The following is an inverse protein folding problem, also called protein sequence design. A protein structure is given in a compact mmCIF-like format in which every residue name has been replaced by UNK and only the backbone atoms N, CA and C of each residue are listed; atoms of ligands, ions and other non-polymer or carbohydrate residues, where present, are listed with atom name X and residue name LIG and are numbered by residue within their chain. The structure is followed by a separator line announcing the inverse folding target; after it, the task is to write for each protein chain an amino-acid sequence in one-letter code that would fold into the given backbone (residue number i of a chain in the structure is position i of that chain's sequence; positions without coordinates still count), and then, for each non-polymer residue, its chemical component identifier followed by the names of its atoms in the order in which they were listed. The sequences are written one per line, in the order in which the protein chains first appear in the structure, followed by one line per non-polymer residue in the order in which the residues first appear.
data_IF_573422633241
#
_entry.id   IF_573422633241
#
_cell.length_a   1.000
_cell.length_b   1.000
_cell.length_c   1.000
_cell.angle_alpha   90.00
_cell.angle_beta   90.00
_cell.angle_gamma   90.00
#
_symmetry.space_group_name_H-M   'P 1'
#
loop_
_entity.id
_entity.type
_entity.pdbx_description
1 polymer ?
#
# COMPACT_ATOMS: atom_id res chain seq x y z
N UNK A 1 -2.34 26.90 3.57
CA UNK A 1 -3.39 26.44 3.22
C UNK A 1 -4.42 27.33 4.27
N UNK A 2 -3.57 26.70 5.34
CA UNK A 2 -4.00 27.55 6.68
C UNK A 2 -4.36 28.93 6.45
N UNK A 3 -4.04 29.94 6.02
CA UNK A 3 -3.88 31.31 5.98
C UNK A 3 -5.10 31.70 5.25
N UNK A 4 -5.80 31.16 4.29
CA UNK A 4 -6.97 31.21 3.52
C UNK A 4 -7.92 30.36 4.13
N UNK A 5 -8.37 29.40 4.75
CA UNK A 5 -9.10 28.71 5.60
C UNK A 5 -8.60 28.58 7.53
N UNK A 6 -8.37 29.19 8.28
CA UNK A 6 -7.79 28.84 9.27
C UNK A 6 -8.95 27.43 10.11
N UNK A 7 -9.96 27.29 10.04
CA UNK A 7 -10.75 25.98 10.13
C UNK A 7 -10.21 24.84 9.58
N UNK A 8 -9.46 24.96 8.48
CA UNK A 8 -8.92 23.50 7.56
C UNK A 8 -8.09 22.61 9.12
N UNK A 9 -8.26 21.37 9.17
CA UNK A 9 -7.58 20.49 9.89
C UNK A 9 -6.73 19.97 8.50
N UNK A 10 -5.74 19.87 8.59
CA UNK A 10 -4.00 19.36 7.87
C UNK A 10 -3.58 18.29 8.89
N UNK A 11 -4.11 16.98 7.83
CA UNK A 11 -3.18 15.63 8.21
C UNK A 11 -2.11 15.28 7.04
N UNK A 12 -0.78 15.21 8.08
CA UNK A 12 0.07 14.69 6.89
C UNK A 12 0.42 13.26 7.03
N UNK A 13 0.42 12.36 6.09
CA UNK A 13 1.27 11.22 6.10
C UNK A 13 1.68 10.47 4.95
N UNK A 14 2.26 9.47 5.15
CA UNK A 14 2.64 8.37 3.79
C UNK A 14 4.38 8.20 4.16
N UNK A 15 5.19 8.46 3.17
CA UNK A 15 6.83 8.21 3.35
C UNK A 15 7.44 9.42 4.07
N UNK A 16 7.39 9.71 5.47
CA UNK A 16 7.21 10.78 6.01
C UNK A 16 8.75 10.57 7.28
N UNK A 17 9.92 11.09 6.97
CA UNK A 17 11.00 11.14 8.13
C UNK A 17 10.78 11.45 8.87
N UNK A 18 11.69 11.60 10.08
CA UNK A 18 11.88 12.16 11.41
C UNK A 18 12.26 13.43 11.37
N UNK A 19 13.04 13.93 10.16
CA UNK A 19 13.81 14.89 9.81
C UNK A 19 11.97 16.08 9.28
N UNK A 20 10.99 14.83 8.43
CA UNK A 20 10.41 15.78 7.94
C UNK A 20 8.92 16.26 9.27
N UNK A 21 9.37 15.22 9.62
CA UNK A 21 8.13 15.42 11.18
C UNK A 21 8.45 16.42 11.84
N UNK A 22 9.95 16.43 12.41
CA UNK A 22 10.14 17.97 12.64
C UNK A 22 9.72 19.19 12.01
N UNK A 23 10.18 19.13 10.87
CA UNK A 23 9.63 20.60 10.02
C UNK A 23 8.45 20.78 9.51
N UNK A 24 7.73 19.93 9.58
CA UNK A 24 5.87 19.83 9.50
C UNK A 24 5.35 19.93 10.77
N UNK A 25 5.76 20.07 11.88
CA UNK A 25 5.04 19.71 13.26
C UNK A 25 4.12 20.72 13.19
N UNK A 26 4.58 22.35 13.28
CA UNK A 26 3.97 23.31 13.40
C UNK A 26 3.26 24.04 12.48
N UNK A 27 3.29 23.05 11.35
CA UNK A 27 2.28 23.27 10.10
C UNK A 27 1.49 22.72 9.64
N UNK A 28 1.16 21.32 10.31
CA UNK A 28 -0.16 21.00 10.21
C UNK A 28 -0.45 20.37 11.66
N UNK A 29 -2.08 19.75 11.49
CA UNK A 29 -2.84 19.87 12.88
C UNK A 29 -2.19 18.13 13.35
N UNK A 30 -2.38 17.39 12.39
CA UNK A 30 -2.09 15.57 12.50
C UNK A 30 -0.89 15.29 11.52
N UNK A 31 -0.05 14.59 12.39
CA UNK A 31 0.98 13.58 11.61
C UNK A 31 1.16 12.50 12.19
N UNK A 32 0.91 11.44 10.94
CA UNK A 32 0.49 10.10 11.38
C UNK A 32 1.03 8.80 10.43
N UNK A 33 1.55 7.96 10.81
CA UNK A 33 1.66 6.63 9.76
C UNK A 33 0.88 6.35 9.28
N UNK A 34 1.09 5.49 8.18
CA UNK A 34 -0.22 5.17 7.66
C UNK A 34 -0.78 3.81 8.29
N UNK A 35 -0.14 3.08 8.74
CA UNK A 35 -0.53 2.12 9.62
C UNK A 35 -1.76 2.18 10.45
N UNK A 36 -1.39 3.98 11.05
CA UNK A 36 -2.19 4.31 12.13
C UNK A 36 -3.72 4.78 11.19
N UNK A 37 -3.38 4.51 10.12
CA UNK A 37 -5.22 4.73 9.42
C UNK A 37 -6.81 4.33 9.85
N UNK A 38 -6.69 3.07 10.66
CA UNK A 38 -7.58 2.58 11.15
C UNK A 38 -8.37 3.53 12.66
N UNK A 39 -7.27 4.52 13.22
CA UNK A 39 -7.64 4.87 14.02
C UNK A 39 -7.34 6.46 13.77
N UNK A 40 -7.78 7.02 12.23
CA UNK A 40 -7.89 8.15 12.42
C UNK A 40 -9.08 9.09 12.31
N UNK A 41 -10.25 8.38 12.26
CA UNK A 41 -11.27 9.08 12.54
C UNK A 41 -11.34 9.31 14.19
N UNK A 42 -10.95 8.24 15.25
CA UNK A 42 -10.79 8.89 16.46
C UNK A 42 -10.22 9.71 16.83
N UNK A 43 -8.62 10.09 16.15
CA UNK A 43 -7.98 10.93 16.24
C UNK A 43 -8.44 12.66 15.40
N UNK A 44 -9.00 12.32 14.61
CA UNK A 44 -9.81 13.68 13.86
C UNK A 44 -11.00 13.90 15.16
N UNK A 45 -11.35 13.24 15.14
CA UNK A 45 -12.73 13.48 16.31
C UNK A 45 -12.52 13.65 17.60
N UNK A 46 -10.93 13.32 18.44
CA UNK A 46 -10.63 14.42 19.31
C UNK A 46 -9.92 15.81 18.83
N UNK A 47 -9.22 15.81 17.64
CA UNK A 47 -9.00 16.90 17.61
C UNK A 47 -10.30 18.08 17.29
N UNK A 48 -11.48 18.02 16.69
CA UNK A 48 -12.64 18.11 16.61
C UNK A 48 -12.75 19.05 18.26
N UNK A 49 -13.07 17.84 19.37
CA UNK A 49 -13.78 17.92 20.22
C UNK A 49 -12.77 18.62 21.16
N UNK A 50 -11.13 19.02 20.74
CA UNK A 50 -10.42 19.87 21.97
C UNK A 50 -10.44 21.24 21.05
N UNK A 51 -11.24 21.53 20.05
CA UNK A 51 -11.26 23.21 19.35
C UNK A 51 -11.04 24.40 20.70
N UNK A 52 -11.14 23.99 21.96
CA UNK A 52 -10.59 24.88 23.06
C UNK A 52 -8.95 24.57 23.19
N UNK A 53 -8.71 25.22 22.38
CA UNK A 53 -7.11 25.83 22.44
C UNK A 53 -6.36 24.01 22.05
N UNK A 54 -6.27 24.93 20.59
CA UNK A 54 -5.18 24.16 19.76
C UNK A 54 -3.75 24.02 19.55
N UNK A 55 -3.16 23.99 20.60
CA UNK A 55 -1.57 23.99 20.29
C UNK A 55 -1.75 22.72 20.24
N UNK A 56 -1.39 21.93 19.78
CA UNK A 56 -1.25 20.53 19.13
C UNK A 56 -0.11 19.74 19.24
N UNK A 57 0.09 19.10 19.84
CA UNK A 57 1.11 17.49 20.11
C UNK A 57 0.62 16.54 20.02
N UNK A 58 -0.25 15.97 19.11
CA UNK A 58 -0.24 14.09 18.96
C UNK A 58 0.86 13.66 18.19
N UNK A 59 1.67 13.53 18.78
CA UNK A 59 2.83 12.71 18.35
C UNK A 59 2.39 11.41 18.75
N UNK A 60 2.40 10.36 17.74
CA UNK A 60 2.08 9.02 18.33
C UNK A 60 3.65 8.45 19.13
N UNK A 61 3.56 8.21 20.38
CA UNK A 61 4.35 8.08 20.91
C UNK A 61 4.74 6.22 20.24
N UNK A 62 5.38 5.99 19.83
CA UNK A 62 6.06 4.73 19.26
C UNK A 62 5.67 3.67 20.14
N UNK A 63 4.52 3.07 20.11
CA UNK A 63 4.64 1.50 21.06
C UNK A 63 5.08 0.64 20.73
N UNK A 64 5.59 -0.03 21.18
CA UNK A 64 6.50 -1.17 20.79
C UNK A 64 5.59 -2.16 19.73
N UNK A 65 5.67 -2.35 18.36
CA UNK A 65 4.80 -2.48 17.65
C UNK A 65 4.69 -3.89 17.81
N UNK A 66 3.82 -4.71 17.99
CA UNK A 66 2.88 -6.46 17.48
C UNK A 66 3.12 -6.24 16.12
N UNK A 67 4.10 -7.49 15.82
CA UNK A 67 3.49 -7.68 14.31
C UNK A 67 1.99 -7.60 13.66
N UNK A 68 1.13 -7.83 13.89
CA UNK A 68 -0.38 -7.78 14.29
C UNK A 68 -0.86 -6.40 13.67
N UNK A 69 -0.36 -5.50 14.16
CA UNK A 69 -0.46 -3.59 13.63
C UNK A 69 -0.04 -3.75 12.33
N UNK A 70 0.91 -3.61 12.31
CA UNK A 70 1.15 -3.76 10.74
C UNK A 70 -0.24 -4.10 9.58
N UNK A 71 -0.52 -4.87 9.97
CA UNK A 71 -1.65 -5.59 8.69
C UNK A 71 -3.00 -4.94 9.16
N UNK A 72 -3.20 -3.98 9.81
CA UNK A 72 -4.23 -3.46 9.90
C UNK A 72 -4.88 -2.82 9.10
N UNK A 73 -4.39 -2.01 8.62
CA UNK A 73 -4.78 -1.00 7.62
C UNK A 73 -5.20 -1.55 6.47
N UNK A 74 -4.51 -2.80 5.39
CA UNK A 74 -5.50 -3.69 4.58
C UNK A 74 -6.92 -3.92 5.03
N UNK A 75 -7.26 -3.86 6.25
CA UNK A 75 -8.72 -4.31 6.61
C UNK A 75 -9.38 -3.23 6.68
N UNK A 76 -9.45 -2.10 6.02
CA UNK A 76 -10.14 -0.85 5.77
C UNK A 76 -10.68 -1.21 4.27
N UNK A 77 -12.02 -0.72 4.04
CA UNK A 77 -12.60 -0.79 2.89
C UNK A 77 -12.41 0.79 2.36
N UNK A 78 -11.79 0.67 0.93
CA UNK A 78 -11.66 1.58 0.18
C UNK A 78 -12.63 2.16 -0.55
N UNK A 79 -13.00 3.33 -0.22
CA UNK A 79 -14.15 4.35 -1.12
C UNK A 79 -12.93 4.25 -2.50
N UNK A 80 -13.78 4.53 -3.47
CA UNK A 80 -12.62 4.81 -4.70
C UNK A 80 -13.62 5.19 -5.57
N UNK A 81 -13.10 6.66 -6.26
CA UNK A 81 -13.30 7.72 -6.83
C UNK A 81 -13.93 7.19 -8.25
N UNK A 82 -13.49 6.32 -9.11
CA UNK A 82 -13.34 5.82 -10.14
C UNK A 82 -14.53 4.58 -9.73
N UNK A 83 -15.42 4.78 -10.36
CA UNK A 83 -16.43 2.92 -10.06
C UNK A 83 -16.41 1.65 -11.07
N UNK A 84 -15.02 2.16 -12.04
CA UNK A 84 -14.25 1.46 -12.58
C UNK A 84 -13.04 0.36 -12.27
N UNK A 85 -12.10 1.23 -11.18
CA UNK A 85 -10.79 1.14 -10.49
C UNK A 85 -10.86 0.60 -9.41
N UNK A 86 -10.50 -0.38 -9.26
CA UNK A 86 -9.78 -0.57 -7.69
C UNK A 86 -8.77 -1.11 -7.69
N UNK A 87 -8.27 -0.48 -6.71
CA UNK A 87 -7.09 -0.29 -6.07
C UNK A 87 -6.53 -1.57 -4.92
N UNK A 88 -5.81 -2.45 -5.16
CA UNK A 88 -5.67 -3.31 -4.08
C UNK A 88 -4.29 -3.31 -3.19
N UNK A 89 -3.84 -3.14 -2.70
CA UNK A 89 -2.79 -3.26 -1.68
C UNK A 89 -2.67 -4.78 -1.41
N UNK A 90 -1.31 -5.39 -2.43
CA UNK A 90 -1.26 -6.15 -1.81
C UNK A 90 0.19 -6.95 -0.76
N UNK A 91 0.94 -5.88 -0.74
CA UNK A 91 2.21 -5.86 0.36
C UNK A 91 2.42 -4.79 0.58
N UNK A 92 3.42 -4.29 1.76
CA UNK A 92 3.84 -3.13 2.24
C UNK A 92 5.32 -3.56 2.44
N UNK A 93 6.23 -2.14 2.74
CA UNK A 93 7.00 -2.59 3.28
C UNK A 93 8.06 -2.65 1.89
N UNK A 94 9.88 -3.02 2.35
CA UNK A 94 10.40 -3.25 0.99
C UNK A 94 11.46 -3.96 1.59
N UNK A 95 12.32 -4.88 1.52
CA UNK A 95 13.66 -5.31 1.69
C UNK A 95 15.12 -4.74 0.73
N UNK A 96 14.80 -4.33 -0.20
CA UNK A 96 16.07 -4.33 -1.11
C UNK A 96 17.10 -3.26 -1.41
N UNK A 97 16.56 -1.99 0.01
CA UNK A 97 17.70 -1.27 0.48
C UNK A 97 17.93 -0.38 -0.68
N UNK A 98 17.52 -0.37 -1.65
CA UNK A 98 18.25 0.33 -2.78
C UNK A 98 18.59 2.32 -2.05
N UNK A 99 20.15 2.86 -2.96
CA UNK A 99 20.71 3.46 -2.20
C UNK A 99 20.12 4.92 -2.10
N UNK A 100 18.92 5.41 -2.81
CA UNK A 100 18.15 6.10 -3.18
C UNK A 100 17.02 6.37 -2.25
N UNK A 101 16.64 5.17 -1.29
CA UNK A 101 15.27 4.67 -1.23
C UNK A 101 14.73 4.85 0.22
N UNK A 102 14.11 5.80 0.18
CA UNK A 102 13.59 6.03 1.75
C UNK A 102 12.56 4.70 2.17
N UNK A 103 11.93 4.20 1.45
CA UNK A 103 10.78 3.07 2.12
C UNK A 103 11.17 2.18 3.03
N UNK A 104 12.29 1.95 2.72
CA UNK A 104 12.25 0.63 4.02
C UNK A 104 12.72 1.07 5.62
N UNK A 105 12.96 2.56 5.29
CA UNK A 105 13.14 3.52 7.06
C UNK A 105 11.78 4.07 6.91
N UNK A 106 10.75 4.19 6.10
CA UNK A 106 9.49 4.70 6.61
C UNK A 106 8.50 3.92 6.46
N UNK A 107 8.49 2.55 5.97
CA UNK A 107 7.18 1.61 5.64
C UNK A 107 7.60 0.31 6.27
N UNK A 108 8.89 0.27 7.05
CA UNK A 108 9.33 -1.00 7.24
C UNK A 108 9.71 -2.34 6.59
N UNK A 109 10.28 -3.63 6.94
CA UNK A 109 10.51 -4.83 6.09
C UNK A 109 9.00 -5.04 5.39
N UNK A 110 9.28 -5.50 4.14
CA UNK A 110 7.82 -6.40 3.61
C UNK A 110 7.43 -7.06 4.18
N UNK A 111 5.80 -7.02 4.66
CA UNK A 111 4.93 -7.75 4.51
C UNK A 111 3.64 -8.06 3.94
N UNK A 112 3.48 -8.96 3.59
CA UNK A 112 2.62 -9.53 2.38
C UNK A 112 1.28 -9.71 2.96
N UNK A 113 0.15 -9.74 2.34
CA UNK A 113 -0.82 -9.74 2.75
C UNK A 113 -1.44 -11.82 1.86
N UNK A 114 -2.12 -12.32 2.89
CA UNK A 114 -2.79 -13.76 2.99
C UNK A 114 -3.53 -13.97 1.50
N UNK A 115 -2.99 -14.98 0.62
CA UNK A 115 -3.72 -15.24 -0.55
C UNK A 115 -4.93 -14.90 -0.53
N UNK A 116 -5.42 -15.54 0.52
CA UNK A 116 -7.19 -15.86 0.54
C UNK A 116 -7.77 -14.43 0.66
N UNK A 117 -7.28 -13.62 1.45
CA UNK A 117 -7.87 -11.77 1.76
C UNK A 117 -8.05 -11.35 0.48
N UNK A 118 -6.78 -11.18 -0.42
CA UNK A 118 -6.85 -10.91 -1.69
C UNK A 118 -7.47 -11.48 -2.79
N UNK A 119 -7.60 -12.57 -2.78
CA UNK A 119 -8.45 -13.72 -3.74
C UNK A 119 -9.64 -13.48 -3.51
N UNK A 120 -10.36 -12.92 -2.18
CA UNK A 120 -11.64 -12.55 -1.82
C UNK A 120 -12.33 -11.44 -1.57
N UNK A 121 -11.04 -10.38 -1.72
CA UNK A 121 -11.28 -9.14 -2.18
C UNK A 121 -11.54 -8.26 -3.62
N UNK A 122 -10.57 -9.41 -4.59
CA UNK A 122 -10.72 -9.13 -5.89
C UNK A 122 -12.50 -9.88 -5.87
N UNK A 123 -12.98 -11.15 -5.64
CA UNK A 123 -14.02 -11.41 -5.79
C UNK A 123 -14.97 -10.07 -5.87
N UNK A 124 -15.01 -9.46 -4.60
CA UNK A 124 -15.94 -8.48 -4.07
C UNK A 124 -15.86 -7.37 -4.82
N UNK A 125 -14.67 -7.06 -5.37
CA UNK A 125 -14.71 -5.83 -6.66
C UNK A 125 -15.14 -6.69 -7.69
N UNK A 126 -15.00 -7.43 -8.50
CA UNK A 126 -15.89 -8.24 -9.35
C UNK A 126 -17.48 -8.08 -9.45
N UNK A 127 -17.69 -8.66 -8.04
CA UNK A 127 -19.48 -8.18 -7.61
C UNK A 127 -19.78 -7.04 -7.37
N UNK A 128 -19.17 -5.93 -7.09
CA UNK A 128 -19.26 -4.40 -7.36
C UNK A 128 -19.07 -4.24 -8.52
N UNK A 129 -18.77 -4.91 -9.97
CA UNK A 129 -18.84 -4.66 -11.45
C UNK A 129 -17.50 -3.90 -11.84
N UNK A 130 -16.53 -4.02 -10.88
CA UNK A 130 -15.17 -3.27 -11.12
C UNK A 130 -14.26 -3.72 -12.45
N UNK A 131 -14.00 -3.35 -13.45
CA UNK A 131 -13.23 -4.05 -14.60
C UNK A 131 -12.26 -4.03 -14.30
N UNK A 132 -11.18 -2.83 -14.18
CA UNK A 132 -9.67 -2.59 -13.49
C UNK A 132 -9.35 -3.13 -12.10
N UNK A 133 -8.43 -3.89 -11.86
CA UNK A 133 -7.96 -3.83 -10.91
C UNK A 133 -6.20 -3.43 -10.71
N UNK A 134 -5.90 -2.35 -9.98
CA UNK A 134 -4.30 -2.50 -10.23
C UNK A 134 -3.62 -3.10 -8.07
N UNK A 135 -3.16 -3.74 -8.23
CA UNK A 135 -2.41 -4.52 -7.52
C UNK A 135 -1.25 -3.55 -7.17
N UNK A 136 -1.22 -3.02 -5.63
CA UNK A 136 -0.43 -2.33 -5.32
C UNK A 136 0.79 -3.03 -3.98
N UNK A 137 2.03 -2.14 -4.02
CA UNK A 137 2.95 -2.93 -3.32
C UNK A 137 4.30 -1.53 -3.05
N UNK A 138 5.38 -1.91 -2.54
CA UNK A 138 6.65 -1.41 -2.74
C UNK A 138 7.61 -1.89 -3.79
N UNK A 139 7.16 -3.50 -3.90
CA UNK A 139 7.80 -4.22 -4.92
C UNK A 139 6.92 -6.04 -5.31
N UNK A 140 6.01 -5.13 -5.92
CA UNK A 140 5.02 -6.20 -6.14
C UNK A 140 5.41 -7.70 -6.42
N UNK A 141 6.95 -7.77 -7.35
CA UNK A 141 7.13 -9.11 -7.59
C UNK A 141 7.75 -9.64 -7.11
N UNK A 142 8.40 -9.27 -5.30
CA UNK A 142 8.47 -9.89 -3.91
C UNK A 142 7.61 -10.75 -3.30
N UNK A 143 6.10 -10.17 -3.65
CA UNK A 143 5.12 -10.90 -2.74
C UNK A 143 5.36 -12.34 -2.88
N UNK A 144 5.16 -12.44 -0.95
CA UNK A 144 5.33 -14.00 -0.74
C UNK A 144 4.41 -14.21 0.40
N UNK A 145 3.33 -15.32 0.26
CA UNK A 145 2.64 -15.37 1.51
C UNK A 145 2.34 -16.69 1.29
N UNK A 146 2.07 -17.50 2.39
CA UNK A 146 1.87 -18.78 2.58
C UNK A 146 0.29 -19.35 3.24
N UNK A 147 0.18 -20.20 2.31
CA UNK A 147 -1.10 -21.12 2.48
C UNK A 147 -0.90 -22.05 2.63
N UNK A 148 -1.86 -23.16 3.47
CA UNK A 148 -1.50 -24.49 4.08
C UNK A 148 -0.35 -25.12 3.62
N UNK A 149 0.42 -24.30 4.03
CA UNK A 149 2.29 -24.82 4.19
C UNK A 149 3.18 -24.79 2.71
N UNK A 150 2.32 -24.44 1.61
CA UNK A 150 2.30 -24.00 0.58
C UNK A 150 3.03 -22.49 0.50
N UNK A 151 4.13 -22.00 -0.10
CA UNK A 151 4.93 -20.55 -0.41
C UNK A 151 3.71 -20.00 -1.46
N UNK A 152 3.23 -19.12 -2.02
CA UNK A 152 2.60 -18.65 -2.98
C UNK A 152 3.65 -17.07 -3.07
N UNK A 153 4.49 -17.32 -3.81
CA UNK A 153 5.00 -15.79 -4.82
C UNK A 153 4.35 -15.19 -5.87
N UNK A 154 4.30 -14.23 -6.27
CA UNK A 154 3.29 -13.41 -7.24
C UNK A 154 3.34 -13.83 -8.22
N UNK A 155 3.99 -14.55 -9.39
CA UNK A 155 3.48 -15.64 -10.34
C UNK A 155 2.17 -16.49 -10.07
N UNK A 156 2.27 -17.06 -8.84
CA UNK A 156 1.50 -18.00 -8.41
C UNK A 156 0.00 -17.34 -7.87
N UNK A 157 0.46 -16.38 -6.79
CA UNK A 157 -0.83 -15.21 -7.01
C UNK A 157 -1.51 -15.07 -8.78
N UNK A 158 -0.79 -14.92 -9.21
CA UNK A 158 -1.78 -13.93 -10.54
C UNK A 158 -1.93 -15.36 -11.27
N UNK A 159 -1.28 -16.66 -11.27
CA UNK A 159 -2.07 -17.43 -11.82
C UNK A 159 -3.86 -17.90 -11.18
N UNK A 160 -3.46 -17.59 -9.78
CA UNK A 160 -5.16 -18.12 -9.16
C UNK A 160 -6.03 -16.69 -9.25
N UNK A 161 -5.33 -15.58 -9.61
CA UNK A 161 -6.28 -14.20 -9.88
C UNK A 161 -7.47 -14.38 -11.46
N UNK A 162 -6.45 -15.14 -12.48
CA UNK A 162 -6.57 -15.42 -13.90
C UNK A 162 -7.55 -16.54 -14.03
N UNK A 163 -7.86 -17.63 -13.03
CA UNK A 163 -8.49 -18.56 -12.65
C UNK A 163 -9.50 -18.14 -12.22
N UNK A 164 -10.02 -16.45 -11.59
CA UNK A 164 -11.40 -16.13 -10.85
C UNK A 164 -12.46 -16.10 -12.07
N UNK A 165 -13.52 -16.23 -12.30
CA UNK A 165 -14.51 -15.80 -13.64
C UNK A 165 -14.96 -14.39 -13.11
N UNK A 166 -15.30 -13.75 -14.82
CA UNK A 166 -15.66 -12.63 -14.73
C UNK A 166 -14.67 -11.89 -15.86
N UNK A 167 -15.01 -10.65 -16.02
CA UNK A 167 -14.62 -9.46 -17.29
C UNK A 167 -14.05 -8.59 -16.60
N UNK A 168 -12.65 -8.97 -16.22
CA UNK A 168 -11.94 -7.76 -15.78
C UNK A 168 -10.90 -7.99 -16.25
N UNK A 169 -9.95 -7.08 -15.35
CA UNK A 169 -8.16 -6.86 -16.24
C UNK A 169 -7.44 -6.77 -14.83
N UNK A 170 -6.23 -6.87 -14.73
CA UNK A 170 -5.54 -7.05 -13.67
C UNK A 170 -4.77 -6.32 -14.04
N UNK A 171 -4.08 -5.18 -13.66
CA UNK A 171 -2.65 -4.59 -13.67
C UNK A 171 -1.56 -4.58 -12.37
N UNK A 172 -0.53 -3.97 -12.47
CA UNK A 172 0.20 -4.07 -11.59
C UNK A 172 1.36 -2.67 -11.57
N UNK A 173 1.77 -2.21 -10.47
CA UNK A 173 2.86 -1.63 -10.19
C UNK A 173 3.72 -1.73 -9.51
N UNK A 174 4.97 -1.14 -9.64
CA UNK A 174 5.96 -1.13 -8.54
C UNK A 174 7.13 -2.65 -9.17
N UNK A 175 7.18 -2.92 -9.64
CA UNK A 175 8.51 -4.10 -9.83
C UNK A 175 9.89 -3.02 -9.74
N UNK A 176 10.29 -4.57 -9.55
CA UNK A 176 12.06 -4.11 -9.25
C UNK A 176 12.75 -5.49 -10.26
N UNK A 177 13.74 -4.90 -11.25
CA UNK A 177 14.10 -5.80 -12.07
C UNK A 177 14.90 -7.28 -11.50
N UNK A 178 14.81 -7.21 -10.13
CA UNK A 178 16.01 -7.91 -9.77
C UNK A 178 15.31 -9.25 -9.30
N UNK A 179 13.95 -8.88 -9.03
CA UNK A 179 12.70 -10.05 -8.77
C UNK A 179 12.14 -10.34 -9.99
N UNK A 180 12.36 -9.79 -11.05
CA UNK A 180 11.61 -10.19 -12.49
C UNK A 180 12.21 -11.68 -12.64
N UNK A 181 11.26 -12.36 -12.43
CA UNK A 181 11.77 -13.59 -12.98
C UNK A 181 10.80 -14.18 -14.27
N UNK A 182 11.20 -15.60 -15.04
CA UNK A 182 11.27 -15.78 -16.25
C UNK A 182 9.52 -16.29 -16.06
N UNK A 183 9.31 -17.11 -15.27
CA UNK A 183 7.90 -17.56 -14.55
C UNK A 183 6.97 -16.17 -14.78
N UNK A 184 7.39 -15.08 -14.16
CA UNK A 184 6.41 -14.05 -14.23
C UNK A 184 5.92 -13.19 -15.54
N UNK A 185 7.39 -13.35 -16.27
CA UNK A 185 7.03 -13.17 -17.79
C UNK A 185 5.94 -14.07 -18.54
N UNK A 186 6.21 -15.17 -18.00
CA UNK A 186 5.14 -16.45 -18.90
C UNK A 186 3.92 -16.53 -18.09
N UNK A 187 3.90 -16.21 -17.06
CA UNK A 187 2.22 -15.71 -16.67
C UNK A 187 2.38 -14.91 -17.56
N UNK A 188 2.39 -13.55 -17.49
CA UNK A 188 2.12 -12.33 -18.05
C UNK A 188 1.80 -12.75 -19.18
N UNK A 189 2.34 -13.47 -20.18
CA UNK A 189 2.54 -13.53 -21.56
C UNK A 189 1.30 -14.55 -21.82
N UNK A 190 0.95 -15.50 -20.91
CA UNK A 190 0.00 -16.15 -21.12
C UNK A 190 -1.87 -16.12 -20.46
N UNK A 191 -1.42 -14.97 -19.56
CA UNK A 191 -2.65 -14.87 -18.80
C UNK A 191 -3.46 -13.95 -19.64
N UNK A 192 -4.69 -14.45 -20.09
CA UNK A 192 -5.73 -13.04 -20.44
C UNK A 192 -6.26 -12.09 -19.84
N UNK A 193 -6.20 -12.19 -18.45
CA UNK A 193 -6.50 -10.95 -17.69
C UNK A 193 -5.44 -9.90 -17.32
N UNK A 194 -4.52 -10.40 -16.94
CA UNK A 194 -3.15 -9.96 -16.75
C UNK A 194 -3.09 -8.88 -18.34
N UNK A 195 -2.32 -7.68 -17.50
CA UNK A 195 -2.44 -6.46 -18.40
C UNK A 195 -0.71 -6.52 -19.41
N UNK A 196 -0.64 -6.85 -20.12
CA UNK A 196 0.59 -6.72 -21.21
C UNK A 196 2.02 -5.38 -20.88
N UNK A 197 1.56 -4.80 -19.54
CA UNK A 197 2.03 -3.62 -19.18
C UNK A 197 3.36 -3.67 -17.73
N UNK A 198 4.06 -3.43 -18.09
CA UNK A 198 5.44 -3.52 -16.49
C UNK A 198 5.87 -2.20 -16.43
N UNK A 199 5.45 -1.40 -15.26
CA UNK A 199 6.50 -0.88 -14.39
C UNK A 199 7.85 -1.31 -13.88
N UNK A 200 8.56 -1.09 -14.61
CA UNK A 200 10.26 -1.64 -14.37
C UNK A 200 11.29 -0.73 -14.49
N UNK A 201 11.37 0.32 -12.98
CA UNK A 201 12.58 0.85 -12.90
C UNK A 201 13.35 0.38 -13.62
N UNK A 202 14.85 1.33 -14.09
CA UNK A 202 16.18 0.26 -14.35
C UNK A 202 17.04 0.59 -13.26
N UNK A 203 16.98 1.29 -12.11
CA UNK A 203 17.81 1.47 -10.75
C UNK A 203 18.73 1.68 -10.90
N UNK A 204 19.41 1.55 -11.80
CA UNK A 204 20.57 1.88 -12.49
C UNK A 204 21.17 2.14 -13.77
N UNK A 205 21.83 3.08 -14.18
CA UNK A 205 22.71 2.68 -15.79
C UNK A 205 24.01 2.48 -15.98
N UNK A 206 24.64 2.37 -14.76
CA UNK A 206 26.10 2.38 -14.86
C UNK A 206 25.95 0.46 -14.79
N UNK A 207 27.25 0.24 -14.81
CA UNK A 207 27.12 -1.34 -14.16
C UNK A 207 28.57 -2.02 -13.60
N UNK A 208 28.93 -0.67 -12.81
CA UNK A 208 30.15 -0.67 -11.91
C UNK A 208 29.27 -0.46 -10.15
#
# INVERSE_FOLDING_TARGET
LKEKNPSLIIGLTGCITEKDKKKFKDKVDLIFDIKELPELEMKIKKLIKNNIEISCKIYSKQNKKNQDDDINYFHIEPKYSNKNIGYLPIMTGCNNFCSYCIVPYTRGPEISRPVKEILQEIKNLIKKKYKKIFLLGQNVNSYQSKLNNEIFDFPKLLKLINQIPGNFKINFLTSHPKDMSDELINVMAKSEKIKKELHLPIQSGDNE
#
